data_IF_020532176901
#
_entry.id   IF_020532176901
#
_cell.length_a   1.000
_cell.length_b   1.000
_cell.length_c   1.000
_cell.angle_alpha   90.00
_cell.angle_beta   90.00
_cell.angle_gamma   90.00
#
_symmetry.space_group_name_H-M   'P 1'
#
loop_
_entity.id
_entity.type
_entity.pdbx_description
1 polymer ?
#
# COMPACT_ATOMS: atom_id res chain seq x y z
N UNK A 1 -15.81 4.12 38.15
CA UNK A 1 -16.26 4.82 37.47
C UNK A 1 -15.27 3.85 36.24
N UNK A 2 -16.56 3.68 35.51
CA UNK A 2 -15.33 2.81 33.90
C UNK A 2 -15.05 3.89 33.34
N UNK A 3 -13.50 4.50 33.05
CA UNK A 3 -12.81 5.50 32.17
C UNK A 3 -13.28 4.63 31.15
N UNK A 4 -13.84 5.48 29.92
CA UNK A 4 -14.42 5.07 28.64
C UNK A 4 -13.35 5.28 27.95
N UNK A 5 -12.60 4.26 27.64
CA UNK A 5 -11.22 4.44 26.40
C UNK A 5 -11.48 5.81 25.35
N UNK A 6 -10.83 6.89 25.28
CA UNK A 6 -11.14 8.04 23.98
C UNK A 6 -11.38 7.31 23.21
N UNK A 7 -11.99 7.38 22.19
CA UNK A 7 -12.27 6.98 20.53
C UNK A 7 -10.45 7.41 19.71
N UNK A 8 -10.10 6.50 18.91
CA UNK A 8 -9.24 6.25 18.31
C UNK A 8 -9.49 7.83 17.23
N UNK A 9 -7.92 8.70 17.26
CA UNK A 9 -8.48 9.29 15.65
C UNK A 9 -8.28 8.83 14.74
N UNK A 10 -9.10 9.05 13.75
CA UNK A 10 -9.18 8.73 12.64
C UNK A 10 -9.29 9.50 11.03
N UNK A 11 -8.71 9.37 10.34
CA UNK A 11 -8.78 10.02 8.84
C UNK A 11 -9.00 9.20 7.73
N UNK A 12 -9.88 9.12 7.28
CA UNK A 12 -10.07 8.45 5.45
C UNK A 12 -9.20 10.13 4.57
N UNK A 13 -7.76 9.13 4.03
CA UNK A 13 -7.24 9.82 3.17
C UNK A 13 -7.49 9.21 1.52
N UNK A 14 -7.79 8.15 2.02
CA UNK A 14 -8.73 7.99 0.20
C UNK A 14 -9.97 6.94 0.48
N UNK A 15 -10.99 7.01 -0.60
CA UNK A 15 -12.17 6.22 -0.05
C UNK A 15 -12.90 6.64 -1.65
N UNK A 16 -12.52 5.43 -2.57
CA UNK A 16 -13.55 5.29 -3.97
C UNK A 16 -14.85 5.29 -3.76
N UNK A 17 -15.48 4.71 -2.40
CA UNK A 17 -16.68 4.81 -2.37
C UNK A 17 -17.52 5.86 -2.50
N UNK A 18 -16.65 6.92 -1.53
CA UNK A 18 -17.16 8.24 -0.82
C UNK A 18 -16.99 9.33 -1.47
N UNK A 19 -15.73 8.97 -2.93
CA UNK A 19 -14.84 10.14 -3.48
C UNK A 19 -14.31 10.86 -2.72
N UNK A 20 -13.90 10.47 -2.09
CA UNK A 20 -12.31 10.83 -0.97
C UNK A 20 -11.29 10.91 -1.30
N UNK A 21 -10.00 11.59 -2.10
CA UNK A 21 -9.41 11.80 -1.74
C UNK A 21 -7.92 13.11 -1.23
N UNK A 22 -7.35 13.11 -0.79
CA UNK A 22 -6.46 13.66 -0.61
C UNK A 22 -5.08 13.60 -0.86
N UNK A 23 -4.62 15.11 -1.77
CA UNK A 23 -3.11 15.11 -2.60
C UNK A 23 -2.49 15.16 -1.67
N UNK A 24 -2.62 16.43 -0.46
CA UNK A 24 -1.69 16.59 0.19
C UNK A 24 -2.56 16.46 1.86
N UNK A 25 -2.13 15.63 3.19
CA UNK A 25 -2.11 16.20 4.06
C UNK A 25 -0.62 15.46 4.93
N UNK A 26 -0.84 16.27 6.34
CA UNK A 26 -0.24 16.06 7.05
C UNK A 26 -0.83 15.90 8.53
N UNK A 27 0.00 15.25 9.98
CA UNK A 27 -0.06 14.68 10.95
C UNK A 27 0.98 15.18 11.59
N UNK A 28 0.71 16.06 12.84
CA UNK A 28 2.12 15.67 14.10
C UNK A 28 1.20 14.94 14.94
N UNK A 29 2.71 14.73 15.88
CA UNK A 29 2.25 13.84 17.12
C UNK A 29 1.59 15.26 18.13
N UNK A 30 2.18 16.41 18.23
CA UNK A 30 1.67 17.50 19.04
C UNK A 30 -0.03 17.37 18.87
N UNK A 31 -0.21 17.73 17.82
CA UNK A 31 -1.97 17.45 17.01
C UNK A 31 -2.90 16.43 17.71
N UNK A 32 -2.20 15.26 18.65
CA UNK A 32 -2.89 14.33 18.78
C UNK A 32 -2.63 13.81 20.27
N UNK A 33 -1.58 14.09 21.02
CA UNK A 33 -0.94 14.14 22.39
C UNK A 33 -0.02 14.90 22.57
N UNK A 34 0.28 15.23 23.52
CA UNK A 34 1.27 16.15 24.39
C UNK A 34 1.74 15.25 24.76
N UNK A 35 1.92 14.03 25.09
CA UNK A 35 3.35 12.84 25.92
C UNK A 35 4.01 12.15 25.03
N UNK A 36 3.90 12.31 23.65
CA UNK A 36 4.73 11.69 22.74
C UNK A 36 4.73 13.03 21.28
N UNK A 37 5.04 14.10 21.29
CA UNK A 37 5.21 14.69 20.35
C UNK A 37 5.87 14.39 18.80
N UNK A 38 6.78 14.15 19.11
CA UNK A 38 7.81 13.53 18.21
C UNK A 38 7.62 12.76 17.11
N UNK A 39 6.37 12.67 16.96
CA UNK A 39 6.39 11.88 15.69
C UNK A 39 5.36 12.56 14.13
N UNK A 40 5.33 11.71 13.30
CA UNK A 40 4.60 12.88 12.26
C UNK A 40 4.38 11.56 10.72
N UNK A 41 2.55 12.26 10.41
CA UNK A 41 2.70 11.42 9.04
C UNK A 41 2.48 12.44 8.04
N UNK A 42 2.69 12.32 6.72
CA UNK A 42 2.55 12.72 5.78
C UNK A 42 2.06 12.30 4.47
N UNK A 43 1.29 12.61 4.07
CA UNK A 43 0.38 12.07 2.70
C UNK A 43 1.22 13.15 1.63
N UNK A 44 1.09 13.08 0.20
CA UNK A 44 1.45 13.33 -0.88
C UNK A 44 1.47 12.16 -2.13
N UNK A 45 0.66 13.12 -2.97
CA UNK A 45 0.54 12.69 -4.57
C UNK A 45 1.82 13.30 -5.03
N UNK A 46 3.08 11.83 -5.42
CA UNK A 46 3.68 12.12 -6.91
C UNK A 46 3.53 12.84 -7.84
N UNK A 47 4.24 13.75 -8.67
CA UNK A 47 4.91 14.60 -9.83
C UNK A 47 5.42 14.20 -10.55
N UNK A 48 5.32 14.01 -12.38
CA UNK A 48 6.54 13.94 -12.81
C UNK A 48 6.78 12.52 -13.34
N UNK A 49 7.34 11.91 -14.15
CA UNK A 49 7.50 10.84 -15.01
C UNK A 49 6.56 9.65 -14.46
N UNK A 50 6.93 8.61 -14.84
CA UNK A 50 5.83 7.46 -14.15
C UNK A 50 5.29 7.38 -13.22
N UNK A 51 5.68 8.52 -12.33
CA UNK A 51 5.42 8.62 -10.69
C UNK A 51 4.36 9.52 -10.47
N UNK A 52 3.62 10.37 -11.83
CA UNK A 52 2.51 10.69 -12.02
C UNK A 52 1.38 10.30 -11.29
N UNK A 53 0.52 11.01 -10.18
CA UNK A 53 -0.26 10.10 -9.72
C UNK A 53 -0.05 9.09 -8.63
N UNK A 54 0.87 8.80 -7.88
CA UNK A 54 1.28 8.23 -7.21
C UNK A 54 1.03 8.83 -5.42
N UNK A 55 0.37 8.05 -5.07
CA UNK A 55 0.30 8.46 -3.49
C UNK A 55 1.59 7.64 -2.77
N UNK A 56 2.15 8.53 -1.91
CA UNK A 56 3.19 8.57 -1.21
C UNK A 56 2.44 8.77 0.23
N UNK A 57 2.43 7.93 1.49
CA UNK A 57 2.59 8.21 3.02
C UNK A 57 3.79 8.07 3.44
N UNK A 58 4.51 8.72 4.42
CA UNK A 58 5.56 8.56 5.23
C UNK A 58 5.24 8.71 6.54
N UNK A 59 5.47 7.91 7.34
CA UNK A 59 5.37 7.71 8.80
C UNK A 59 6.54 8.06 9.35
N UNK A 60 6.86 8.62 10.43
CA UNK A 60 8.09 8.98 10.88
C UNK A 60 7.49 8.74 12.35
N UNK A 61 8.24 7.93 13.59
CA UNK A 61 7.65 8.05 14.89
C UNK A 61 8.48 7.91 15.74
N UNK A 62 9.65 9.41 15.51
CA UNK A 62 10.81 9.77 16.20
C UNK A 62 12.26 9.08 16.18
N UNK A 63 11.97 7.56 15.66
CA UNK A 63 13.06 6.88 15.40
C UNK A 63 13.21 5.76 14.29
N UNK A 64 12.17 5.36 13.71
CA UNK A 64 11.87 4.71 12.35
C UNK A 64 11.07 5.78 11.42
N UNK A 65 11.62 5.66 10.19
CA UNK A 65 10.81 6.73 8.96
C UNK A 65 10.40 5.62 7.88
N UNK A 66 9.46 5.58 7.70
CA UNK A 66 9.03 4.50 6.50
C UNK A 66 7.93 5.06 5.92
N UNK A 67 7.57 4.16 4.56
CA UNK A 67 6.90 5.36 3.22
C UNK A 67 6.40 4.01 2.68
N UNK A 68 4.93 3.99 3.01
CA UNK A 68 3.79 3.29 2.21
C UNK A 68 3.11 3.71 1.20
N UNK A 69 3.19 3.11 0.10
CA UNK A 69 2.40 3.55 -1.64
C UNK A 69 1.32 3.02 -1.78
N UNK A 70 -0.12 3.43 -1.45
CA UNK A 70 -1.90 3.30 -1.64
C UNK A 70 -1.34 2.45 -3.26
N UNK A 71 -1.16 3.59 -3.88
CA UNK A 71 -1.09 3.30 -5.58
C UNK A 71 -0.49 2.04 -5.68
N UNK A 72 0.72 1.46 -4.92
CA UNK A 72 1.16 0.28 -5.21
C UNK A 72 0.95 -0.82 -4.25
N UNK A 73 -0.66 -1.42 -4.34
CA UNK A 73 -1.00 -2.34 -3.36
C UNK A 73 -0.50 -2.02 -1.82
N UNK A 74 -0.31 -0.88 -1.41
CA UNK A 74 -0.31 -0.78 -0.22
C UNK A 74 1.12 -0.98 0.49
N UNK A 75 2.45 -1.11 -0.80
CA UNK A 75 3.79 -1.68 -0.66
C UNK A 75 4.47 -1.11 0.28
N UNK A 76 5.42 -1.12 1.11
CA UNK A 76 6.52 -0.23 1.68
C UNK A 76 7.70 -0.22 0.92
N UNK A 77 7.81 1.20 0.50
CA UNK A 77 9.12 1.20 -0.26
C UNK A 77 10.26 0.96 0.31
N UNK A 78 10.54 2.16 1.40
CA UNK A 78 11.73 1.51 1.93
C UNK A 78 11.53 2.32 3.91
N UNK A 79 12.08 1.72 4.39
CA UNK A 79 12.49 2.02 6.08
C UNK A 79 13.80 2.73 6.23
N UNK A 80 14.14 3.83 7.25
CA UNK A 80 15.05 3.76 7.80
C UNK A 80 15.16 4.32 9.32
N UNK A 81 16.35 3.94 9.73
CA UNK A 81 16.98 3.79 11.45
C UNK A 81 17.92 4.61 11.38
N UNK A 82 17.98 5.79 11.98
CA UNK A 82 19.36 6.91 11.95
C UNK A 82 20.17 6.58 10.34
N UNK A 83 21.30 6.05 10.39
CA UNK A 83 21.66 6.30 9.46
C UNK A 83 21.92 4.79 8.45
N UNK A 84 20.88 3.97 8.65
CA UNK A 84 20.56 2.68 8.36
C UNK A 84 19.48 3.00 7.35
N UNK A 85 19.27 2.14 6.27
CA UNK A 85 18.23 2.57 5.33
C UNK A 85 17.88 0.94 4.81
N UNK A 86 16.69 0.50 4.85
CA UNK A 86 16.16 -0.68 4.88
C UNK A 86 15.64 -0.45 3.70
N UNK A 87 16.00 -1.33 2.52
CA UNK A 87 15.57 -1.33 0.90
C UNK A 87 16.59 -1.81 0.38
N UNK A 88 16.62 -1.50 -1.23
CA UNK A 88 17.60 -1.98 -2.08
C UNK A 88 17.68 -0.81 -3.18
N UNK A 89 18.58 -0.54 -3.64
CA UNK A 89 19.19 -0.17 -4.64
C UNK A 89 18.58 -0.45 -6.07
N UNK A 90 17.26 -0.54 -6.47
CA UNK A 90 16.29 -0.52 -7.51
C UNK A 90 17.04 -0.19 -8.93
N UNK A 91 17.26 -0.76 -9.99
CA UNK A 91 17.67 0.19 -11.50
C UNK A 91 16.35 0.75 -11.73
N UNK A 92 15.05 0.27 -10.76
CA UNK A 92 13.75 1.75 -11.61
C UNK A 92 13.90 2.29 -10.06
N UNK A 93 13.95 3.59 -10.75
CA UNK A 93 14.25 4.68 -9.21
C UNK A 93 13.41 5.82 -9.26
N UNK A 94 12.28 5.43 -9.93
CA UNK A 94 10.87 6.41 -9.78
C UNK A 94 9.78 5.34 -9.09
N UNK A 95 9.35 6.03 -8.79
CA UNK A 95 7.89 5.25 -7.84
C UNK A 95 7.04 4.93 -8.86
N UNK A 96 6.95 3.57 -9.76
CA UNK A 96 6.25 3.88 -10.88
C UNK A 96 4.69 3.72 -11.14
N UNK A 97 4.03 4.40 -11.21
CA UNK A 97 2.50 4.59 -11.56
C UNK A 97 2.05 2.99 -12.37
N UNK A 98 1.09 1.98 -11.77
CA UNK A 98 0.35 1.10 -12.16
C UNK A 98 0.02 1.14 -13.31
N UNK A 99 -0.72 2.64 -14.06
CA UNK A 99 -0.77 2.96 -15.41
C UNK A 99 0.13 2.75 -16.46
N UNK A 100 1.62 2.43 -16.23
CA UNK A 100 2.79 2.67 -16.91
C UNK A 100 3.42 1.04 -16.91
N UNK A 101 2.76 -0.10 -15.88
CA UNK A 101 3.16 -1.28 -16.23
C UNK A 101 2.24 -2.19 -17.02
N UNK A 102 3.01 -2.77 -17.72
CA UNK A 102 1.81 -3.91 -18.66
C UNK A 102 2.13 -5.46 -18.27
N UNK A 103 1.87 -6.03 -17.23
CA UNK A 103 1.75 -7.19 -16.76
C UNK A 103 2.63 -8.24 -17.82
N UNK A 104 1.80 -8.46 -18.54
CA UNK A 104 2.03 -9.42 -19.94
C UNK A 104 3.43 -9.29 -20.75
N UNK A 105 3.97 -8.04 -20.81
CA UNK A 105 4.99 -7.64 -21.19
C UNK A 105 6.21 -8.89 -21.14
N UNK A 106 6.82 -9.22 -21.91
CA UNK A 106 8.18 -9.68 -22.11
C UNK A 106 7.44 -11.36 -21.39
N UNK A 107 6.33 -12.09 -21.70
CA UNK A 107 6.22 -13.07 -21.44
C UNK A 107 5.57 -13.44 -19.73
N UNK A 108 5.02 -12.08 -19.52
CA UNK A 108 4.49 -11.80 -17.74
C UNK A 108 5.29 -11.27 -16.74
N UNK A 109 6.58 -11.03 -17.13
CA UNK A 109 7.62 -9.94 -16.68
C UNK A 109 7.85 -8.83 -16.40
N UNK A 110 6.21 -7.92 -16.61
CA UNK A 110 6.42 -7.10 -16.54
C UNK A 110 6.43 -6.19 -15.33
N UNK A 111 5.75 -6.90 -14.69
CA UNK A 111 6.16 -6.71 -13.15
C UNK A 111 7.35 -6.18 -12.56
N UNK A 112 8.57 -6.52 -13.41
CA UNK A 112 9.56 -6.07 -12.39
C UNK A 112 10.25 -5.04 -13.07
N UNK A 113 9.06 -3.74 -14.22
CA UNK A 113 9.50 -2.72 -14.45
C UNK A 113 8.96 -1.45 -13.31
N UNK A 114 8.16 -2.12 -12.14
CA UNK A 114 8.06 -0.80 -11.71
C UNK A 114 8.57 -1.71 -9.97
N UNK A 115 9.60 -2.61 -9.90
CA UNK A 115 9.90 -2.98 -8.68
C UNK A 115 10.71 -2.08 -7.78
N UNK A 116 10.36 -1.86 -7.23
CA UNK A 116 12.03 -1.31 -6.14
C UNK A 116 11.14 -1.27 -4.77
N UNK A 117 10.25 -1.75 -4.46
CA UNK A 117 9.65 -1.46 -2.86
C UNK A 117 10.50 -2.70 -2.23
N UNK A 118 11.23 -2.16 -0.57
CA UNK A 118 11.59 -2.97 0.30
C UNK A 118 10.66 -4.12 0.68
N UNK A 119 8.92 -3.91 0.81
CA UNK A 119 8.65 -5.11 0.42
C UNK A 119 7.30 -4.94 -0.11
N UNK A 120 7.61 -5.25 -1.09
CA UNK A 120 6.58 -5.33 -2.42
C UNK A 120 5.05 -6.54 -2.26
N UNK A 121 3.94 -6.30 -2.58
CA UNK A 121 2.78 -7.24 -2.34
C UNK A 121 2.60 -8.24 -3.33
N UNK A 122 2.40 -9.75 -3.25
CA UNK A 122 2.04 -10.50 -4.39
C UNK A 122 0.73 -11.44 -4.36
N UNK A 123 0.41 -11.52 -4.98
CA UNK A 123 -0.77 -12.22 -5.40
C UNK A 123 -2.20 -11.38 -5.66
N UNK A 124 -3.04 -11.64 -5.53
CA UNK A 124 -4.10 -12.18 -4.65
C UNK A 124 -4.53 -13.97 -5.16
N UNK A 125 -4.89 -13.19 -6.61
CA UNK A 125 -5.48 -14.65 -7.59
C UNK A 125 -3.84 -15.93 -7.98
N UNK A 126 -3.04 -15.43 -8.05
CA UNK A 126 -1.76 -16.15 -8.51
C UNK A 126 -0.34 -15.47 -8.04
N UNK A 127 0.51 -16.39 -7.55
CA UNK A 127 1.69 -15.82 -7.32
C UNK A 127 2.99 -16.58 -8.02
N UNK A 128 3.80 -16.36 -8.00
CA UNK A 128 5.37 -17.00 -8.47
C UNK A 128 5.32 -16.47 -9.81
N UNK A 129 6.32 -18.05 -10.38
CA UNK A 129 6.97 -17.34 -12.11
C UNK A 129 5.70 -16.93 -12.88
N UNK A 130 5.71 -16.37 -14.28
CA UNK A 130 4.90 -16.94 -15.31
C UNK A 130 4.96 -17.32 -15.71
N UNK A 131 3.37 -18.16 -16.65
CA UNK A 131 2.92 -19.48 -17.13
C UNK A 131 1.88 -19.95 -16.85
N UNK A 132 1.36 -20.58 -17.74
CA UNK A 132 -0.30 -21.13 -18.12
C UNK A 132 -0.83 -21.82 -17.54
N UNK A 133 -2.05 -21.83 -16.59
CA UNK A 133 -2.55 -22.37 -15.87
C UNK A 133 -3.89 -23.31 -16.39
N UNK A 134 -4.23 -24.42 -16.04
CA UNK A 134 -5.44 -24.90 -16.35
C UNK A 134 -6.83 -25.30 -15.54
N UNK A 135 -7.79 -24.51 -16.05
CA UNK A 135 -8.75 -24.64 -14.71
C UNK A 135 -9.86 -24.58 -15.19
N UNK A 136 -11.16 -25.17 -14.41
CA UNK A 136 -12.43 -25.56 -15.23
C UNK A 136 -13.27 -24.00 -15.13
N UNK A 137 -13.74 -23.54 -16.11
CA UNK A 137 -14.82 -21.98 -16.74
C UNK A 137 -16.16 -22.26 -15.63
N UNK A 138 -16.52 -21.31 -15.74
CA UNK A 138 -17.77 -20.93 -15.26
C UNK A 138 -19.18 -21.71 -15.85
N UNK A 139 -18.67 -22.91 -16.90
CA UNK A 139 -19.75 -23.70 -17.75
C UNK A 139 -19.49 -25.08 -17.80
N UNK A 140 -18.43 -25.08 -17.11
CA UNK A 140 -18.25 -26.22 -16.92
C UNK A 140 -16.48 -27.13 -18.43
N UNK A 141 -16.13 -26.36 -19.01
CA UNK A 141 -15.40 -26.63 -19.71
C UNK A 141 -13.67 -26.53 -19.52
N UNK A 142 -13.14 -27.55 -19.49
CA UNK A 142 -11.61 -26.72 -19.38
C UNK A 142 -10.86 -25.67 -20.15
N UNK A 143 -10.61 -24.83 -19.72
CA UNK A 143 -9.85 -23.45 -20.08
C UNK A 143 -8.58 -23.45 -19.48
N UNK A 144 -7.93 -22.44 -20.43
CA UNK A 144 -6.64 -21.56 -19.68
C UNK A 144 -6.41 -20.58 -19.60
N UNK A 145 -5.30 -20.38 -18.53
CA UNK A 145 -4.99 -18.55 -18.77
C UNK A 145 -3.81 -18.58 -18.15
N UNK A 146 -3.12 -17.54 -18.56
CA UNK A 146 -1.77 -17.05 -18.84
C UNK A 146 -1.71 -16.05 -17.52
N UNK A 147 -0.91 -16.81 -16.65
CA UNK A 147 -0.58 -15.96 -15.40
C UNK A 147 1.06 -15.26 -15.34
N UNK A 148 0.52 -13.98 -14.41
CA UNK A 148 2.21 -12.88 -14.83
C UNK A 148 2.98 -12.92 -13.39
N UNK A 149 3.87 -12.71 -13.23
CA UNK A 149 4.65 -12.65 -12.00
C UNK A 149 3.89 -12.15 -10.74
N UNK A 150 4.10 -12.72 -10.28
CA UNK A 150 3.87 -12.36 -8.70
C UNK A 150 2.42 -11.98 -8.85
N UNK A 151 1.53 -12.44 -9.55
CA UNK A 151 0.13 -11.62 -9.78
C UNK A 151 0.17 -10.08 -9.46
N UNK A 152 -0.86 -10.00 -9.26
CA UNK A 152 -1.46 -8.49 -9.69
C UNK A 152 -1.51 -7.21 -8.46
N UNK A 153 -1.51 -7.95 -7.36
CA UNK A 153 -1.96 -6.52 -6.13
C UNK A 153 -1.06 -5.65 -6.13
N UNK A 154 0.24 -5.85 -6.17
CA UNK A 154 1.34 -5.04 -6.37
C UNK A 154 0.73 -3.67 -7.28
N UNK A 155 0.24 -3.88 -8.17
CA UNK A 155 -0.34 -2.83 -9.44
C UNK A 155 -1.50 -2.24 -9.67
N UNK A 156 -2.34 -2.38 -8.27
CA UNK A 156 -3.98 -2.32 -8.03
C UNK A 156 -3.60 -0.99 -6.95
N UNK A 157 -3.68 0.31 -7.11
CA UNK A 157 -4.72 0.77 -6.11
C UNK A 157 -5.22 0.87 -5.46
N UNK A 158 -5.00 1.00 -3.54
CA UNK A 158 -6.12 0.74 -2.54
C UNK A 158 -6.74 1.63 -3.12
N UNK A 159 -8.11 1.25 -2.40
CA UNK A 159 -9.49 1.85 -3.27
C UNK A 159 -10.01 2.69 -2.00
N UNK A 160 -9.79 2.28 -0.36
CA UNK A 160 -9.88 2.35 0.53
C UNK A 160 -8.29 2.79 1.54
N UNK A 161 -8.27 4.05 2.23
CA UNK A 161 -6.58 4.54 2.99
C UNK A 161 -7.71 5.21 3.75
N UNK A 162 -6.83 4.52 5.46
CA UNK A 162 -7.23 5.35 6.39
C UNK A 162 -6.11 5.62 7.36
N UNK A 163 -5.83 6.61 8.33
CA UNK A 163 -4.91 6.40 9.46
C UNK A 163 -5.81 6.37 10.85
N UNK A 164 -5.47 5.79 11.80
CA UNK A 164 -6.04 5.13 13.05
C UNK A 164 -5.19 5.76 13.64
N UNK A 165 -4.83 6.49 14.88
CA UNK A 165 -3.92 6.70 16.64
C UNK A 165 -4.61 6.43 17.33
N UNK A 166 -4.27 5.16 17.99
CA UNK A 166 -4.96 5.76 19.48
C UNK A 166 -4.25 6.27 20.47
N UNK A 167 -5.19 6.81 21.04
CA UNK A 167 -5.79 8.37 21.94
C UNK A 167 -4.64 7.71 23.73
N UNK A 168 -4.40 6.83 23.83
CA UNK A 168 -4.23 6.08 25.20
C UNK A 168 -2.48 4.94 24.45
N UNK A 169 -1.63 4.76 25.50
CA UNK A 169 -0.41 4.07 25.53
C UNK A 169 -0.82 2.72 25.03
N UNK A 170 -0.07 2.02 24.06
CA UNK A 170 0.87 2.81 23.45
C UNK A 170 1.11 3.87 22.32
N UNK A 171 0.03 4.48 22.32
CA UNK A 171 -0.53 5.42 21.37
C UNK A 171 -0.20 5.16 19.41
N UNK A 172 -0.50 3.74 19.21
CA UNK A 172 -0.38 3.29 18.38
C UNK A 172 -0.58 3.47 16.94
N UNK A 173 0.00 3.94 15.72
CA UNK A 173 0.00 4.38 14.56
C UNK A 173 -0.23 3.56 13.61
N UNK A 174 -1.58 3.44 13.01
CA UNK A 174 -1.97 2.40 11.67
C UNK A 174 -2.04 3.09 10.52
N UNK A 175 -1.38 2.81 9.58
CA UNK A 175 -2.12 2.99 7.93
C UNK A 175 -2.40 1.66 7.88
N UNK A 176 -3.73 1.91 7.28
CA UNK A 176 -4.59 0.82 6.62
C UNK A 176 -5.15 1.37 5.64
N UNK A 177 -5.18 -0.26 4.70
CA UNK A 177 -5.27 -0.14 3.27
C UNK A 177 -6.85 -1.23 2.94
N UNK A 178 -7.18 -0.92 1.84
CA UNK A 178 -8.37 -2.03 1.27
C UNK A 178 -7.74 -2.18 -0.19
N UNK A 179 -7.39 -3.02 -0.89
CA UNK A 179 -7.31 -3.71 -2.69
C UNK A 179 -8.04 -4.39 -3.13
N UNK A 180 -8.74 -4.04 -3.95
CA UNK A 180 -9.57 -4.98 -4.32
C UNK A 180 -9.53 -5.61 -5.76
N UNK A 181 -8.92 -6.84 -5.93
CA UNK A 181 -8.52 -7.60 -6.74
C UNK A 181 -10.21 -8.25 -7.62
N UNK A 182 -10.53 -7.74 -8.42
CA UNK A 182 -12.14 -8.17 -8.78
C UNK A 182 -12.48 -8.29 -10.07
N UNK A 183 -12.84 -9.13 -10.79
CA UNK A 183 -13.66 -9.02 -12.22
C UNK A 183 -14.91 -9.72 -12.00
N UNK A 184 -15.77 -9.75 -13.20
CA UNK A 184 -17.03 -9.91 -13.27
C UNK A 184 -17.31 -11.22 -13.20
N UNK A 185 -16.87 -12.20 -14.35
CA UNK A 185 -16.75 -13.22 -13.75
C UNK A 185 -15.26 -14.13 -13.84
N UNK A 186 -15.32 -14.44 -12.45
CA UNK A 186 -14.09 -14.41 -11.55
C UNK A 186 -13.90 -14.30 -10.38
N UNK A 187 -12.47 -14.09 -10.03
CA UNK A 187 -12.47 -13.93 -8.30
C UNK A 187 -12.54 -12.27 -7.63
N UNK A 188 -13.31 -12.70 -6.67
CA UNK A 188 -13.56 -11.45 -6.16
C UNK A 188 -12.61 -11.15 -4.41
N UNK A 189 -11.55 -10.89 -4.83
CA UNK A 189 -10.81 -10.94 -3.59
C UNK A 189 -10.67 -9.62 -3.07
N UNK A 190 -10.14 -9.13 -1.65
CA UNK A 190 -9.39 -8.47 -1.15
C UNK A 190 -8.52 -8.33 -0.33
N UNK A 191 -7.70 -7.34 0.08
CA UNK A 191 -6.18 -7.43 0.92
C UNK A 191 -6.67 -6.55 1.36
N UNK A 192 -6.76 -6.79 2.57
CA UNK A 192 -7.15 -6.00 4.30
C UNK A 192 -5.53 -5.81 4.67
N UNK A 193 -5.16 -4.64 4.63
CA UNK A 193 -3.70 -4.61 5.19
C UNK A 193 -3.69 -3.48 6.18
N UNK A 194 -2.83 -3.79 7.44
CA UNK A 194 -2.57 -2.89 7.94
C UNK A 194 -0.63 -2.80 8.43
N UNK A 195 0.04 -1.31 8.36
CA UNK A 195 1.39 -1.31 8.75
C UNK A 195 1.31 -0.65 9.54
N UNK A 196 1.43 -0.88 11.19
CA UNK A 196 1.67 -0.08 12.51
C UNK A 196 3.12 0.31 12.89
N UNK A 197 3.12 0.94 13.86
CA UNK A 197 4.21 1.50 15.12
C UNK A 197 3.18 1.91 15.97
N UNK A 198 4.73 2.55 16.96
CA UNK A 198 4.30 2.78 17.91
C UNK A 198 5.71 4.61 18.10
N UNK A 199 5.09 5.73 18.92
CA UNK A 199 6.06 6.83 19.01
C UNK A 199 7.27 6.35 19.52
N UNK A 200 8.05 6.80 19.43
CA UNK A 200 9.45 6.11 20.18
C UNK A 200 9.71 7.00 21.87
#
# INVERSE_FOLDING_TARGET
ASSQAAEPYRITLTSSSKQIHLDHWSLSGADVTSEHPDWSITKQTLHGGKQEGVDLITVDNGKIRFSVIPTRGMGVLQASMEDVVLGWDSPVKEVVHPQFIRLEDRGGLGWLEGFNEWMVRCGLESNGHPGTDSFINNVGDEATMDLTLHGKIANIPASEVEVVIDRHPPYRIRIRGRVDERMFYGPKLELMTEISTTPH
#
